data_IF_311319904943
#
_entry.id   IF_311319904943
#
_cell.length_a   1.000
_cell.length_b   1.000
_cell.length_c   1.000
_cell.angle_alpha   90.00
_cell.angle_beta   90.00
_cell.angle_gamma   90.00
#
_symmetry.space_group_name_H-M   'P 1'
#
loop_
_entity.id
_entity.type
_entity.pdbx_description
1 polymer ?
#
# COMPACT_ATOMS: atom_id res chain seq x y z
N UNK A 1 -5.46 8.41 16.66
CA UNK A 1 -4.19 7.49 15.69
C UNK A 1 -4.66 7.80 14.01
N UNK A 2 -3.54 8.08 13.09
CA UNK A 2 -4.19 8.33 12.22
C UNK A 2 -4.20 7.26 10.83
N UNK A 3 -5.52 7.30 10.51
CA UNK A 3 -5.77 5.96 9.61
C UNK A 3 -4.87 5.13 8.49
N UNK A 4 -3.75 6.04 8.19
CA UNK A 4 -2.45 6.17 7.27
C UNK A 4 -0.82 6.25 7.95
N UNK A 5 -0.21 5.26 7.82
CA UNK A 5 0.83 5.31 8.40
C UNK A 5 2.12 5.46 7.45
N UNK A 6 3.04 6.18 7.25
CA UNK A 6 3.66 6.16 6.14
C UNK A 6 5.41 6.25 7.47
N UNK A 7 5.95 4.93 6.29
CA UNK A 7 7.36 4.81 6.56
C UNK A 7 8.48 5.60 5.30
N UNK A 8 9.36 6.15 5.66
CA UNK A 8 10.08 6.82 4.63
C UNK A 8 11.95 6.92 4.94
N UNK A 9 12.66 6.53 4.04
CA UNK A 9 14.28 7.18 4.56
C UNK A 9 14.00 8.60 4.41
N UNK A 10 13.31 9.35 3.97
CA UNK A 10 13.52 10.70 3.81
C UNK A 10 13.89 11.12 2.46
N UNK A 11 14.43 10.76 1.61
CA UNK A 11 15.50 10.63 0.69
C UNK A 11 14.82 11.57 -0.85
N UNK A 12 13.38 11.66 -0.39
CA UNK A 12 12.04 11.86 -1.91
C UNK A 12 11.87 12.81 -1.08
N UNK A 13 11.34 14.37 -2.01
CA UNK A 13 10.34 15.47 -1.71
C UNK A 13 9.15 14.82 -2.30
N UNK A 14 7.85 13.46 -1.47
CA UNK A 14 7.19 13.49 -1.54
C UNK A 14 6.03 14.46 -0.72
N UNK A 15 4.87 14.96 -1.45
CA UNK A 15 4.35 15.68 -0.24
C UNK A 15 2.88 14.20 0.16
N UNK A 16 3.34 13.70 1.00
CA UNK A 16 2.86 13.07 2.24
C UNK A 16 1.44 13.13 2.44
N UNK A 17 1.06 14.82 3.46
CA UNK A 17 -0.13 15.01 3.17
C UNK A 17 -1.20 15.13 1.93
N UNK A 18 -0.76 15.21 0.97
CA UNK A 18 -1.82 15.63 -0.25
C UNK A 18 -2.13 13.74 -0.86
N UNK A 19 -0.79 13.13 -0.39
CA UNK A 19 -1.30 11.28 -0.26
C UNK A 19 -2.24 10.64 0.61
N UNK A 20 -1.84 11.33 1.67
CA UNK A 20 -2.58 10.76 3.03
C UNK A 20 -4.29 11.02 2.82
N UNK A 21 -4.16 12.66 2.70
CA UNK A 21 -5.54 12.99 2.05
C UNK A 21 -6.61 12.32 1.19
N UNK A 22 -5.78 11.76 0.07
CA UNK A 22 -6.79 10.72 -0.88
C UNK A 22 -6.99 9.07 0.00
N UNK A 23 -5.90 8.89 0.73
CA UNK A 23 -6.45 7.54 1.22
C UNK A 23 -7.53 7.99 2.56
N UNK A 24 -7.70 9.19 3.14
CA UNK A 24 -8.88 9.88 3.85
C UNK A 24 -10.07 9.67 3.35
N UNK A 25 -10.31 10.51 2.01
CA UNK A 25 -11.15 11.30 1.26
C UNK A 25 -11.69 9.66 0.50
N UNK A 26 -11.10 8.78 0.27
CA UNK A 26 -11.71 7.45 0.06
C UNK A 26 -12.06 6.42 0.96
N UNK A 27 -11.80 6.40 2.12
CA UNK A 27 -11.68 5.86 3.01
C UNK A 27 -13.23 6.35 4.04
N UNK A 28 -13.52 7.70 3.63
CA UNK A 28 -14.47 8.43 4.16
C UNK A 28 -15.58 8.44 3.38
N UNK A 29 -15.15 7.83 1.69
CA UNK A 29 -16.51 7.23 0.83
C UNK A 29 -16.35 5.80 0.92
N UNK A 30 -16.41 5.28 1.81
CA UNK A 30 -16.61 3.84 2.27
C UNK A 30 -17.92 3.77 2.93
N UNK A 31 -18.88 2.96 2.85
CA UNK A 31 -20.24 2.48 3.04
C UNK A 31 -19.81 2.42 4.40
N UNK A 32 -20.73 2.37 5.57
CA UNK A 32 -20.56 2.53 6.94
C UNK A 32 -20.56 1.01 7.11
N UNK A 33 -20.81 -0.15 6.52
CA UNK A 33 -20.94 -1.40 7.24
C UNK A 33 -19.31 -2.20 6.55
N UNK A 34 -18.67 -1.50 5.72
CA UNK A 34 -17.88 -2.33 4.92
C UNK A 34 -16.44 -1.93 5.63
N UNK A 35 -15.88 -1.29 6.71
CA UNK A 35 -15.08 -1.37 7.37
C UNK A 35 -15.45 -1.96 8.23
N UNK A 36 -14.43 -3.25 8.40
CA UNK A 36 -14.38 -4.29 9.46
C UNK A 36 -12.83 -3.69 10.57
N UNK A 37 -13.50 -3.15 11.69
CA UNK A 37 -12.50 -2.56 12.94
C UNK A 37 -11.51 -3.91 13.38
N UNK A 38 -10.92 -3.99 12.53
CA UNK A 38 -9.34 -4.74 13.48
C UNK A 38 -9.30 -4.77 14.81
N UNK A 39 -10.05 -5.29 15.40
CA UNK A 39 -9.89 -4.76 17.03
C UNK A 39 -8.60 -5.41 17.53
N UNK A 40 -7.50 -4.40 17.82
CA UNK A 40 -6.15 -4.79 18.17
C UNK A 40 -5.31 -3.09 18.83
N UNK A 41 -4.18 -3.32 18.91
CA UNK A 41 -3.73 -1.89 19.65
C UNK A 41 -3.32 -0.92 18.58
N UNK A 42 -2.99 -0.03 19.21
CA UNK A 42 -3.09 1.27 17.97
C UNK A 42 -2.62 1.53 17.06
N UNK A 43 -1.44 0.63 16.38
CA UNK A 43 -1.19 0.28 14.80
C UNK A 43 -2.15 -0.33 14.06
N UNK A 44 -2.94 -1.33 14.62
CA UNK A 44 -4.22 -2.02 14.08
C UNK A 44 -5.36 -0.97 13.82
N UNK A 45 -5.66 0.03 13.98
CA UNK A 45 -6.20 1.34 13.71
C UNK A 45 -5.55 1.71 12.72
N UNK A 46 -4.66 2.24 12.12
CA UNK A 46 -4.17 2.24 10.50
C UNK A 46 -4.61 1.73 9.63
N UNK A 47 -5.60 1.72 9.22
CA UNK A 47 -6.37 1.28 7.99
C UNK A 47 -5.21 0.78 6.84
N UNK A 48 -4.44 2.19 6.54
CA UNK A 48 -3.01 1.81 5.44
C UNK A 48 -1.57 2.11 5.88
N UNK A 49 -0.88 0.94 5.09
CA UNK A 49 0.38 1.85 5.01
C UNK A 49 1.42 2.42 3.88
N UNK A 50 2.02 3.16 3.93
CA UNK A 50 2.95 3.66 2.78
C UNK A 50 4.33 3.35 3.15
N UNK A 51 4.63 2.84 2.15
CA UNK A 51 6.25 2.50 2.71
C UNK A 51 6.86 3.29 1.52
N UNK A 52 7.72 4.19 1.84
CA UNK A 52 9.05 4.86 0.71
C UNK A 52 10.29 4.43 1.23
N UNK A 53 11.26 3.41 0.33
CA UNK A 53 12.23 3.81 -0.03
C UNK A 53 12.75 3.64 -0.85
N UNK A 54 14.12 4.56 -1.40
CA UNK A 54 14.65 4.50 -2.51
C UNK A 54 15.12 3.00 -2.97
N UNK A 55 15.89 2.17 -2.15
CA UNK A 55 16.25 1.00 -2.45
C UNK A 55 14.93 -0.17 -1.88
N UNK A 56 15.28 -0.81 -3.39
CA UNK A 56 13.78 -1.87 -3.24
C UNK A 56 13.76 -3.04 -2.26
N UNK A 57 14.95 -3.29 -1.77
CA UNK A 57 15.12 -4.48 -0.96
C UNK A 57 14.86 -3.98 0.52
N UNK A 58 15.23 -2.87 1.05
CA UNK A 58 14.84 -1.98 2.12
C UNK A 58 13.44 -1.70 2.23
N UNK A 59 12.43 -1.61 0.88
CA UNK A 59 11.21 -1.33 0.72
C UNK A 59 10.77 -2.38 0.75
N UNK A 60 10.55 -3.53 0.47
CA UNK A 60 10.34 -5.04 0.69
C UNK A 60 10.82 -5.20 2.24
N UNK A 61 11.92 -5.17 2.53
CA UNK A 61 12.09 -5.56 3.88
C UNK A 61 11.09 -5.29 4.89
N UNK A 62 11.14 -3.75 4.96
CA UNK A 62 9.79 -2.68 5.56
C UNK A 62 8.44 -3.12 5.00
N UNK A 63 8.06 -3.59 3.91
CA UNK A 63 7.12 -4.00 3.87
C UNK A 63 6.14 -5.36 4.61
N UNK A 64 7.41 -6.55 4.62
CA UNK A 64 6.93 -7.58 5.05
C UNK A 64 7.25 -7.48 6.64
N UNK A 65 8.00 -6.59 7.12
CA UNK A 65 8.12 -6.57 8.66
C UNK A 65 6.59 -5.92 8.94
N UNK A 66 6.19 -5.74 8.27
CA UNK A 66 4.17 -4.62 8.59
C UNK A 66 3.50 -5.69 8.71
N UNK A 67 3.72 -6.44 7.41
CA UNK A 67 2.70 -7.62 7.11
C UNK A 67 3.03 -8.89 8.39
N UNK A 68 4.47 -9.00 8.71
CA UNK A 68 4.30 -10.43 9.68
C UNK A 68 3.78 -9.71 10.71
N UNK A 69 3.50 -8.36 11.07
CA UNK A 69 2.35 -8.36 12.46
C UNK A 69 1.37 -7.92 12.05
N UNK A 70 0.59 -6.92 11.10
CA UNK A 70 -0.47 -6.80 10.64
C UNK A 70 -0.83 -7.26 8.90
N UNK A 71 -1.37 -8.67 8.50
CA UNK A 71 -1.09 -9.41 7.75
C UNK A 71 -2.20 -9.37 6.71
N UNK A 72 -3.45 -8.26 6.99
CA UNK A 72 -4.34 -7.65 6.48
C UNK A 72 -4.07 -6.45 5.94
N UNK A 73 -3.07 -5.69 6.26
CA UNK A 73 -2.76 -4.13 6.09
C UNK A 73 -2.59 -4.17 4.56
N UNK A 74 -3.40 -3.26 4.30
CA UNK A 74 -3.16 -2.68 2.52
C UNK A 74 -1.78 -1.89 2.74
N UNK A 75 -0.94 -2.38 1.48
CA UNK A 75 0.12 -1.63 1.39
C UNK A 75 0.84 -0.92 0.10
N UNK A 76 0.86 0.97 0.19
CA UNK A 76 1.58 0.94 -0.76
C UNK A 76 3.23 1.43 -0.72
N UNK A 77 4.00 0.41 -1.84
CA UNK A 77 5.52 0.64 -1.68
C UNK A 77 5.70 1.46 -2.58
N UNK A 78 6.33 2.77 -2.14
CA UNK A 78 7.27 3.77 -3.58
C UNK A 78 9.15 3.36 -2.88
N UNK A 79 9.03 2.97 -4.74
CA UNK A 79 10.69 2.69 -4.65
C UNK A 79 11.19 2.31 -5.79
N UNK A 80 12.80 3.10 -5.87
CA UNK A 80 13.28 2.74 -7.36
C UNK A 80 13.16 0.85 -7.48
N UNK A 81 12.74 0.60 -8.63
CA UNK A 81 12.65 -0.40 -9.16
C UNK A 81 13.34 -0.66 -10.29
N UNK A 82 14.59 -1.67 -10.78
CA UNK A 82 14.29 -2.08 -12.15
C UNK A 82 12.81 -3.20 -12.75
N UNK A 83 12.16 -2.91 -13.52
CA UNK A 83 11.28 -2.85 -14.28
C UNK A 83 10.96 -4.76 -14.37
N UNK A 84 12.25 -5.36 -14.38
CA UNK A 84 12.75 -6.87 -14.53
C UNK A 84 12.28 -7.33 -13.17
N UNK A 85 12.76 -6.69 -12.18
CA UNK A 85 12.76 -7.38 -10.97
C UNK A 85 11.29 -7.10 -10.01
N UNK A 86 10.64 -6.20 -10.25
CA UNK A 86 9.18 -5.72 -9.82
C UNK A 86 8.07 -6.77 -9.29
N UNK A 87 8.06 -7.65 -9.69
CA UNK A 87 7.12 -9.36 -9.81
C UNK A 87 7.35 -10.03 -8.89
N UNK A 88 9.09 -10.25 -8.82
CA UNK A 88 9.37 -10.59 -7.97
C UNK A 88 10.06 -9.94 -6.47
N UNK A 89 10.05 -9.00 -6.24
CA UNK A 89 9.75 -8.17 -5.13
C UNK A 89 8.34 -8.14 -4.28
N UNK A 90 7.55 -8.07 -5.32
CA UNK A 90 5.89 -8.19 -5.30
C UNK A 90 5.74 -9.55 -4.02
N UNK A 91 5.77 -10.79 -4.97
CA UNK A 91 6.06 -11.99 -4.64
C UNK A 91 6.44 -12.40 -2.72
N UNK A 92 7.75 -11.28 -2.62
CA UNK A 92 8.14 -11.65 -1.52
C UNK A 92 7.23 -10.82 -0.06
N UNK A 93 6.72 -9.90 -0.41
CA UNK A 93 5.54 -9.39 0.47
C UNK A 93 4.02 -10.23 0.35
N UNK A 94 4.24 -11.14 2.22
CA UNK A 94 3.11 -12.03 2.13
C UNK A 94 2.22 -11.33 3.07
N UNK A 95 1.08 -12.03 3.01
CA UNK A 95 -0.15 -11.43 3.54
C UNK A 95 -1.41 -11.28 2.79
N UNK A 96 -2.53 -11.54 3.36
CA UNK A 96 -3.50 -11.35 2.55
C UNK A 96 -4.20 -9.79 2.07
N UNK A 97 -3.49 -8.80 2.72
CA UNK A 97 -3.65 -7.35 2.65
C UNK A 97 -3.54 -6.76 0.69
N UNK A 98 -4.32 -5.87 0.04
CA UNK A 98 -3.93 -5.53 -1.19
C UNK A 98 -2.87 -4.80 -1.17
N UNK A 99 -1.43 -5.17 -1.95
CA UNK A 99 -0.27 -4.76 -2.22
C UNK A 99 -0.10 -3.83 -3.52
N UNK A 100 0.52 -2.68 -3.34
CA UNK A 100 0.94 -2.03 -4.52
C UNK A 100 2.15 -1.54 -4.51
N UNK A 101 2.93 -1.49 -5.76
CA UNK A 101 4.53 -1.39 -5.56
C UNK A 101 4.09 -0.12 -6.80
N UNK A 102 4.84 1.01 -6.39
CA UNK A 102 4.68 2.77 -7.75
C UNK A 102 6.12 2.63 -7.26
N UNK A 103 6.77 3.31 -8.84
CA UNK A 103 7.82 4.17 -9.08
C UNK A 103 7.81 5.42 -9.03
N UNK A 104 8.23 6.22 -7.60
CA UNK A 104 8.36 7.54 -7.62
C UNK A 104 9.42 8.23 -9.01
N UNK A 105 8.99 9.53 -9.56
CA UNK A 105 9.08 10.00 -10.02
C UNK A 105 8.84 11.92 -10.20
N UNK A 106 9.86 11.91 -9.60
CA UNK A 106 9.97 13.38 -9.33
C UNK A 106 9.74 14.28 -10.30
N UNK A 107 9.67 13.88 -11.51
CA UNK A 107 9.56 15.07 -12.63
C UNK A 107 8.25 15.08 -12.67
N UNK A 108 7.25 14.36 -12.47
CA UNK A 108 6.18 13.92 -12.50
C UNK A 108 5.62 13.81 -11.69
N UNK A 109 5.50 14.38 -10.87
CA UNK A 109 4.68 13.88 -8.88
C UNK A 109 3.19 13.67 -9.13
N UNK A 110 2.57 14.05 -10.11
CA UNK A 110 1.34 13.95 -10.01
C UNK A 110 0.49 12.35 -10.82
N UNK A 111 1.57 11.93 -11.40
CA UNK A 111 1.28 10.32 -11.68
C UNK A 111 1.49 9.89 -11.04
N UNK A 112 2.08 10.23 -9.36
CA UNK A 112 1.98 9.36 -8.46
C UNK A 112 0.57 9.31 -7.99
N UNK A 113 -0.28 10.90 -8.08
CA UNK A 113 -1.41 10.89 -7.52
C UNK A 113 -2.47 9.92 -8.08
N UNK A 114 -2.28 10.14 -9.90
CA UNK A 114 -3.60 9.65 -10.11
C UNK A 114 -3.24 8.35 -10.47
N UNK A 115 -1.95 7.56 -10.08
CA UNK A 115 -1.91 6.43 -10.11
C UNK A 115 -2.40 5.99 -8.89
N UNK A 116 -2.24 6.65 -7.63
CA UNK A 116 -2.72 6.25 -5.93
C UNK A 116 -4.22 6.10 -6.25
N UNK A 117 -4.95 7.04 -6.64
CA UNK A 117 -6.45 7.38 -7.26
C UNK A 117 -7.42 6.24 -7.41
N UNK A 118 -5.97 5.99 -8.82
CA UNK A 118 -7.10 4.81 -9.68
C UNK A 118 -6.93 3.78 -8.81
N UNK A 119 -5.79 3.20 -8.42
CA UNK A 119 -5.76 1.94 -7.57
C UNK A 119 -6.46 2.23 -6.30
N UNK A 120 -6.52 2.99 -5.86
CA UNK A 120 -8.09 3.22 -4.75
C UNK A 120 -9.00 2.76 -5.40
N UNK A 121 -9.62 3.23 -6.73
CA UNK A 121 -10.72 2.86 -7.03
C UNK A 121 -11.13 1.51 -7.55
N UNK A 122 -10.20 0.55 -7.62
CA UNK A 122 -9.27 -0.47 -7.76
C UNK A 122 -9.93 -1.67 -6.63
N UNK A 123 -9.90 -1.00 -5.33
CA UNK A 123 -10.18 -1.72 -4.10
C UNK A 123 -11.29 -1.05 -3.78
N UNK A 124 -12.63 -2.45 -4.37
CA UNK A 124 -13.93 -2.49 -4.24
C UNK A 124 -13.62 -2.89 -2.45
N UNK A 125 -14.82 -1.96 -1.99
CA UNK A 125 -15.11 -1.98 -0.38
C UNK A 125 -15.46 -3.40 -0.26
N UNK A 126 -14.57 -4.33 0.60
CA UNK A 126 -15.52 -5.80 1.37
C UNK A 126 -15.31 -6.33 -0.29
N UNK A 127 -14.51 -6.36 -1.01
CA UNK A 127 -14.18 -7.58 -1.86
C UNK A 127 -13.51 -8.29 -1.12
N UNK A 128 -13.48 -9.70 -1.02
CA UNK A 128 -12.63 -10.75 -0.43
C UNK A 128 -11.17 -10.13 -2.02
N UNK A 129 -9.74 -10.39 -0.98
CA UNK A 129 -8.64 -9.99 -2.07
C UNK A 129 -8.70 -11.09 -2.98
N UNK A 130 -8.66 -10.78 -4.02
CA UNK A 130 -8.87 -11.83 -4.91
C UNK A 130 -7.39 -12.33 -5.18
N UNK A 131 -6.80 -13.10 -4.41
CA UNK A 131 -5.26 -13.71 -4.95
C UNK A 131 -5.25 -13.91 -6.35
N UNK A 132 -4.15 -13.57 -7.08
CA UNK A 132 -3.33 -13.76 -8.45
C UNK A 132 -3.89 -14.87 -8.58
N UNK A 133 -5.41 -15.34 -9.72
CA UNK A 133 -5.54 -16.25 -10.08
C UNK A 133 -4.35 -16.94 -11.02
N UNK A 134 -3.38 -17.77 -10.37
CA UNK A 134 -2.27 -18.81 -10.52
C UNK A 134 -2.30 -20.06 -9.56
N UNK A 135 -3.56 -20.55 -9.96
CA UNK A 135 -3.52 -22.15 -9.65
C UNK A 135 -5.03 -22.71 -10.01
N UNK A 136 -5.23 -22.68 -11.62
CA UNK A 136 -6.09 -23.45 -12.14
C UNK A 136 -5.41 -24.35 -13.30
N UNK A 137 -4.52 -25.30 -13.14
CA UNK A 137 -4.11 -25.65 -14.28
C UNK A 137 -4.36 -27.31 -13.17
N UNK A 138 -5.69 -28.01 -13.35
CA UNK A 138 -5.50 -29.42 -13.99
C UNK A 138 -6.82 -29.50 -14.85
#
# INVERSE_FOLDING_TARGET
MEPVAVLTDGERCINYEEIIQLFMDWIDAAPSDSVKETGRGDWEKSRYCIVDYRNAEQAVAAAKAIRAFVPDVPVLVLTDFPSSIRKRHLQQITGTGAVKMMLWNEQHPDQLKSSIERWLHTLEYGAPITMPSVLYLR
#
